data_IF_072219409547
#
_entry.id   IF_072219409547
#
_cell.length_a   1.000
_cell.length_b   1.000
_cell.length_c   1.000
_cell.angle_alpha   90.00
_cell.angle_beta   90.00
_cell.angle_gamma   90.00
#
_symmetry.space_group_name_H-M   'P 1'
#
loop_
_entity.id
_entity.type
_entity.pdbx_description
1 polymer ?
#
# COMPACT_ATOMS: atom_id res chain seq x y z
N UNK A 1 -42.76 -47.77 -56.02
CA UNK A 1 -41.93 -47.29 -57.08
C UNK A 1 -40.58 -47.86 -57.05
N UNK A 2 -39.81 -47.67 -58.08
CA UNK A 2 -38.38 -48.42 -58.00
C UNK A 2 -37.47 -47.48 -57.61
N UNK A 3 -36.46 -48.00 -56.73
CA UNK A 3 -35.75 -46.69 -56.10
C UNK A 3 -34.96 -46.11 -56.80
N UNK A 4 -34.43 -46.60 -57.95
CA UNK A 4 -33.90 -45.83 -59.23
C UNK A 4 -34.72 -44.64 -59.80
N UNK A 5 -35.82 -44.65 -59.91
CA UNK A 5 -36.83 -43.53 -60.10
C UNK A 5 -37.05 -42.74 -59.21
N UNK A 6 -36.48 -42.51 -57.78
CA UNK A 6 -36.43 -41.93 -57.46
C UNK A 6 -35.62 -41.00 -57.16
N UNK A 7 -34.17 -41.61 -56.97
CA UNK A 7 -32.61 -41.40 -57.27
C UNK A 7 -32.43 -40.13 -58.84
N UNK A 8 -33.60 -40.47 -59.60
CA UNK A 8 -33.18 -39.92 -60.65
C UNK A 8 -34.29 -38.21 -60.41
N UNK A 9 -35.66 -38.26 -60.00
CA UNK A 9 -36.40 -37.29 -59.38
C UNK A 9 -35.29 -36.60 -58.61
N UNK A 10 -34.94 -36.99 -57.56
CA UNK A 10 -34.07 -35.86 -56.52
C UNK A 10 -33.07 -35.60 -57.35
N UNK A 11 -32.00 -36.24 -58.51
CA UNK A 11 -30.94 -35.97 -59.36
C UNK A 11 -31.22 -34.69 -59.88
N UNK A 12 -32.66 -34.51 -60.59
CA UNK A 12 -33.47 -33.46 -61.59
C UNK A 12 -34.02 -32.31 -60.36
N UNK A 13 -34.48 -32.49 -59.24
CA UNK A 13 -35.04 -31.90 -58.09
C UNK A 13 -33.24 -30.75 -58.13
N UNK A 14 -32.54 -31.37 -58.00
CA UNK A 14 -30.74 -30.66 -57.79
C UNK A 14 -30.69 -29.87 -58.52
N UNK A 15 -30.85 -30.57 -59.88
CA UNK A 15 -30.13 -30.11 -61.16
C UNK A 15 -31.41 -28.31 -61.43
N UNK A 16 -32.67 -28.34 -61.41
CA UNK A 16 -33.41 -27.30 -61.37
C UNK A 16 -33.97 -26.48 -59.70
N UNK A 17 -32.63 -26.55 -59.24
CA UNK A 17 -32.46 -25.50 -58.12
C UNK A 17 -33.30 -25.81 -57.05
N UNK A 18 -34.27 -26.45 -56.58
CA UNK A 18 -35.50 -26.64 -56.04
C UNK A 18 -34.56 -27.44 -54.45
N UNK A 19 -34.76 -25.83 -53.55
CA UNK A 19 -34.55 -26.54 -52.02
C UNK A 19 -35.72 -27.04 -51.44
N UNK A 20 -35.52 -28.06 -50.66
CA UNK A 20 -36.56 -28.36 -49.88
C UNK A 20 -37.16 -27.67 -48.82
N UNK A 21 -37.85 -27.24 -48.69
CA UNK A 21 -38.28 -26.14 -48.04
C UNK A 21 -38.47 -26.42 -46.27
N UNK A 22 -38.29 -27.32 -46.30
CA UNK A 22 -38.16 -28.20 -44.70
C UNK A 22 -36.72 -28.32 -44.38
N UNK A 23 -35.63 -28.58 -45.79
CA UNK A 23 -34.64 -28.85 -45.42
C UNK A 23 -33.95 -26.94 -45.47
N UNK A 24 -34.28 -26.36 -46.04
CA UNK A 24 -34.21 -25.30 -46.02
C UNK A 24 -34.83 -24.14 -44.27
N UNK A 25 -35.68 -24.84 -44.12
CA UNK A 25 -36.10 -24.45 -42.49
C UNK A 25 -35.07 -24.65 -41.44
N UNK A 26 -35.17 -26.13 -41.55
CA UNK A 26 -34.01 -26.55 -40.35
C UNK A 26 -32.84 -26.13 -40.75
N UNK A 27 -32.13 -25.44 -41.54
CA UNK A 27 -30.86 -25.14 -41.82
C UNK A 27 -31.09 -23.48 -41.06
N UNK A 28 -32.26 -23.13 -41.03
CA UNK A 28 -32.47 -21.76 -40.84
C UNK A 28 -32.56 -21.70 -39.27
N UNK A 29 -33.11 -22.73 -38.61
CA UNK A 29 -33.25 -22.91 -37.36
C UNK A 29 -31.77 -23.08 -37.05
N UNK A 30 -31.07 -24.23 -37.28
CA UNK A 30 -29.82 -24.62 -36.69
C UNK A 30 -29.02 -23.15 -37.03
N UNK A 31 -29.21 -22.42 -37.74
CA UNK A 31 -28.55 -21.31 -37.60
C UNK A 31 -28.64 -19.84 -36.95
N UNK A 32 -30.03 -20.42 -36.76
CA UNK A 32 -30.84 -19.51 -35.05
C UNK A 32 -30.40 -19.90 -34.30
N UNK A 33 -29.93 -21.16 -33.79
CA UNK A 33 -29.76 -21.79 -32.49
C UNK A 33 -28.33 -21.14 -32.18
N UNK A 34 -27.48 -21.75 -33.71
CA UNK A 34 -26.18 -21.27 -33.02
C UNK A 34 -25.40 -19.82 -32.98
N UNK A 35 -26.08 -18.79 -33.57
CA UNK A 35 -26.41 -17.49 -33.02
C UNK A 35 -26.72 -17.22 -31.92
N UNK A 36 -27.56 -17.87 -31.51
CA UNK A 36 -28.07 -17.74 -29.85
C UNK A 36 -27.48 -18.36 -28.72
N UNK A 37 -26.25 -19.30 -29.11
CA UNK A 37 -25.88 -19.96 -28.56
C UNK A 37 -24.48 -18.88 -28.60
N UNK A 38 -24.26 -18.49 -29.80
CA UNK A 38 -22.90 -17.64 -29.67
C UNK A 38 -22.97 -16.39 -28.82
N UNK A 39 -24.63 -15.53 -28.98
CA UNK A 39 -24.86 -14.62 -28.18
C UNK A 39 -25.11 -14.94 -26.96
N UNK A 40 -25.45 -15.90 -26.33
CA UNK A 40 -25.88 -15.71 -24.53
C UNK A 40 -23.96 -16.49 -24.42
N UNK A 41 -23.12 -17.50 -24.99
CA UNK A 41 -21.82 -17.53 -24.65
C UNK A 41 -20.95 -15.99 -24.36
N UNK A 42 -21.18 -15.02 -25.39
CA UNK A 42 -20.85 -13.62 -24.97
C UNK A 42 -21.35 -12.95 -24.28
N UNK A 43 -22.54 -13.25 -24.00
CA UNK A 43 -23.17 -12.27 -22.59
C UNK A 43 -22.87 -13.19 -21.36
N UNK A 44 -22.52 -14.32 -21.45
CA UNK A 44 -21.93 -14.83 -20.32
C UNK A 44 -20.42 -14.57 -20.08
N UNK A 45 -19.16 -14.44 -20.97
CA UNK A 45 -17.96 -13.76 -20.96
C UNK A 45 -18.15 -12.56 -20.54
N UNK A 46 -19.05 -11.85 -20.88
CA UNK A 46 -18.89 -10.70 -20.75
C UNK A 46 -19.32 -10.13 -18.95
N UNK A 47 -20.39 -10.88 -18.30
CA UNK A 47 -21.07 -10.89 -17.29
C UNK A 47 -19.82 -11.60 -16.31
N UNK A 48 -19.09 -12.61 -16.75
CA UNK A 48 -17.74 -12.97 -15.86
C UNK A 48 -16.55 -12.15 -15.81
N UNK A 49 -16.65 -10.86 -17.03
CA UNK A 49 -15.86 -9.64 -17.16
C UNK A 49 -15.94 -8.93 -15.97
N UNK A 50 -17.16 -8.45 -16.15
CA UNK A 50 -17.59 -7.49 -15.25
C UNK A 50 -17.71 -7.37 -13.64
N UNK A 51 -18.19 -8.98 -13.52
CA UNK A 51 -18.03 -9.61 -12.26
C UNK A 51 -16.42 -9.22 -11.58
N UNK A 52 -15.45 -9.68 -12.25
CA UNK A 52 -13.89 -9.77 -12.19
C UNK A 52 -13.92 -8.43 -12.17
N UNK A 53 -13.87 -7.81 -12.97
CA UNK A 53 -13.94 -6.05 -12.61
C UNK A 53 -14.16 -5.26 -11.65
N UNK A 54 -15.37 -5.67 -10.53
CA UNK A 54 -16.71 -5.53 -9.78
C UNK A 54 -15.51 -6.00 -8.45
N UNK A 55 -15.18 -6.89 -8.55
CA UNK A 55 -14.27 -7.38 -7.32
C UNK A 55 -12.78 -6.83 -7.63
N UNK A 56 -11.88 -6.50 -8.58
CA UNK A 56 -10.73 -5.95 -8.61
C UNK A 56 -10.66 -4.54 -8.20
N UNK A 57 -11.84 -3.69 -8.44
CA UNK A 57 -12.44 -2.50 -7.93
C UNK A 57 -12.24 -2.62 -6.51
N UNK A 58 -13.35 -3.17 -5.86
CA UNK A 58 -13.76 -3.34 -4.21
C UNK A 58 -12.37 -4.17 -3.48
N UNK A 59 -11.60 -4.65 -4.24
CA UNK A 59 -10.76 -5.58 -3.58
C UNK A 59 -8.75 -4.14 -3.43
N UNK A 60 -9.55 -3.36 -3.69
CA UNK A 60 -8.63 -1.94 -3.38
C UNK A 60 -6.96 -2.62 -4.49
N UNK A 61 -6.76 -3.84 -5.06
CA UNK A 61 -5.25 -4.37 -5.33
C UNK A 61 -4.58 -3.34 -6.33
N UNK A 62 -5.63 -2.79 -7.14
CA UNK A 62 -5.20 -1.66 -7.91
C UNK A 62 -4.06 -0.38 -7.43
N UNK A 63 -5.13 0.07 -6.33
CA UNK A 63 -4.45 1.51 -5.82
C UNK A 63 -3.74 1.30 -4.71
N UNK A 64 -3.50 0.06 -4.00
CA UNK A 64 -2.59 -0.60 -2.58
C UNK A 64 -1.45 -1.01 -3.42
N UNK A 65 -1.12 -1.10 -4.71
CA UNK A 65 0.03 -1.66 -5.81
C UNK A 65 0.59 -0.56 -6.14
N UNK A 66 -0.26 0.32 -6.71
CA UNK A 66 -0.03 1.68 -7.53
C UNK A 66 1.36 2.24 -6.65
N UNK A 67 2.43 2.46 -7.32
CA UNK A 67 3.49 3.19 -7.25
C UNK A 67 3.63 4.56 -6.84
N UNK A 68 3.74 4.94 -5.52
CA UNK A 68 3.38 6.35 -4.56
C UNK A 68 4.60 7.06 -4.71
N UNK A 69 5.75 6.24 -4.28
CA UNK A 69 6.91 7.01 -4.27
C UNK A 69 7.95 6.19 -5.12
N UNK A 70 9.20 7.09 -5.12
CA UNK A 70 10.49 6.21 -5.36
C UNK A 70 11.25 7.20 -4.74
N UNK A 71 12.19 6.33 -4.08
CA UNK A 71 13.31 6.75 -3.50
C UNK A 71 14.86 5.79 -3.37
N UNK A 72 15.76 6.52 -4.55
CA UNK A 72 17.42 6.67 -5.28
C UNK A 72 16.92 5.17 -6.27
N UNK A 73 15.67 5.04 -6.81
CA UNK A 73 15.45 4.31 -7.80
C UNK A 73 14.38 2.72 -7.51
N UNK A 74 14.36 3.07 -6.19
CA UNK A 74 13.44 1.62 -5.90
C UNK A 74 11.90 2.60 -5.84
N UNK A 75 10.98 1.72 -6.21
CA UNK A 75 9.61 1.87 -5.85
C UNK A 75 8.80 1.39 -5.05
N UNK A 76 7.99 2.14 -4.38
CA UNK A 76 7.12 2.31 -3.01
C UNK A 76 5.80 1.85 -3.48
N UNK A 77 4.96 0.98 -3.10
CA UNK A 77 3.66 0.85 -3.83
C UNK A 77 2.77 1.75 -2.64
N UNK A 78 1.99 2.78 -2.49
CA UNK A 78 0.90 3.79 -1.89
C UNK A 78 0.52 2.69 -0.67
N UNK A 79 0.64 1.24 -0.24
CA UNK A 79 -0.19 1.02 0.68
C UNK A 79 1.65 0.71 1.84
N UNK A 80 2.47 0.66 1.46
CA UNK A 80 4.24 1.08 2.01
C UNK A 80 4.30 2.20 2.37
N UNK A 81 3.67 3.08 1.70
CA UNK A 81 4.12 4.65 1.59
C UNK A 81 3.05 4.72 3.14
N UNK A 82 1.29 4.17 3.05
CA UNK A 82 0.60 4.82 3.59
C UNK A 82 1.01 4.13 5.31
N UNK A 83 1.96 3.20 4.94
CA UNK A 83 2.66 1.99 6.53
C UNK A 83 3.31 3.29 7.25
N UNK A 84 4.46 4.05 6.43
CA UNK A 84 5.13 4.87 6.96
C UNK A 84 4.09 6.04 7.67
N UNK A 85 3.38 6.71 6.51
CA UNK A 85 2.64 7.54 6.97
C UNK A 85 1.76 7.51 7.62
N UNK A 86 1.10 6.81 8.38
CA UNK A 86 0.40 6.07 9.06
C UNK A 86 0.98 6.35 10.92
N UNK A 87 2.91 5.00 10.62
CA UNK A 87 3.18 5.51 11.67
C UNK A 87 3.67 7.04 11.95
N UNK A 88 4.60 8.18 10.93
CA UNK A 88 4.57 9.25 11.27
C UNK A 88 3.82 9.97 11.84
N UNK A 89 2.46 9.66 11.71
CA UNK A 89 1.14 10.45 12.41
C UNK A 89 1.04 10.21 13.47
N UNK A 90 1.11 8.94 13.73
CA UNK A 90 0.70 8.62 14.97
C UNK A 90 1.31 9.10 16.17
N UNK A 91 3.31 8.38 15.80
CA UNK A 91 4.21 9.50 16.78
C UNK A 91 3.78 11.00 16.84
N UNK A 92 3.58 11.86 15.87
CA UNK A 92 3.09 13.00 15.61
C UNK A 92 2.16 13.27 16.94
N UNK A 93 1.00 12.54 16.76
CA UNK A 93 -0.13 12.52 17.44
C UNK A 93 0.64 12.24 19.30
N UNK A 94 1.24 11.59 19.51
CA UNK A 94 1.84 10.98 20.76
C UNK A 94 2.54 11.47 21.35
N UNK A 95 3.74 11.98 20.52
CA UNK A 95 4.83 13.29 20.78
C UNK A 95 4.22 14.37 21.74
N UNK A 96 3.12 15.07 20.77
CA UNK A 96 2.51 16.39 21.03
C UNK A 96 0.97 16.51 21.42
N UNK A 97 0.89 15.19 22.22
CA UNK A 97 -0.52 14.76 22.78
C UNK A 97 -1.02 16.17 23.56
N UNK A 98 -0.37 16.85 24.33
CA UNK A 98 -0.41 18.07 24.90
C UNK A 98 -0.43 19.68 24.74
N UNK A 99 0.01 19.73 23.00
CA UNK A 99 0.09 20.80 22.43
C UNK A 99 -1.06 20.55 21.02
N UNK A 100 -1.58 19.42 20.90
CA UNK A 100 -2.41 19.42 19.25
C UNK A 100 -3.18 20.80 19.27
N UNK A 101 -4.09 20.94 20.33
CA UNK A 101 -4.74 22.12 20.18
C UNK A 101 -4.26 23.35 19.70
N UNK A 102 -2.89 23.23 20.51
CA UNK A 102 -2.27 24.94 19.96
C UNK A 102 -1.33 24.76 18.90
N UNK A 103 -1.71 23.55 18.26
CA UNK A 103 -0.70 23.50 16.67
C UNK A 103 -1.75 23.53 15.69
N UNK A 104 -2.78 24.03 16.40
CA UNK A 104 -4.38 23.99 15.54
C UNK A 104 -4.81 22.84 14.47
N UNK A 105 -4.09 21.44 14.82
CA UNK A 105 -4.91 20.36 14.11
C UNK A 105 -6.11 19.43 15.01
N UNK A 106 -6.91 19.22 14.44
CA UNK A 106 -8.18 18.96 14.33
C UNK A 106 -7.63 17.70 14.13
N UNK A 107 -7.93 16.61 14.85
CA UNK A 107 -7.86 15.06 14.75
C UNK A 107 -8.94 14.39 13.97
N UNK A 108 -9.76 15.23 13.77
CA UNK A 108 -11.32 14.53 13.55
C UNK A 108 -11.48 15.09 12.25
N UNK A 109 -10.73 16.29 11.33
CA UNK A 109 -10.72 16.60 10.22
C UNK A 109 -9.74 15.95 9.31
N UNK A 110 -9.83 16.25 8.07
CA UNK A 110 -9.02 15.63 6.77
C UNK A 110 -7.94 16.58 7.23
N UNK A 111 -6.68 15.97 7.34
CA UNK A 111 -5.37 16.88 7.47
C UNK A 111 -5.01 17.63 6.05
N UNK A 112 -5.69 17.41 4.85
CA UNK A 112 -5.25 17.71 3.68
C UNK A 112 -5.87 19.23 3.91
N UNK A 113 -7.10 19.56 4.35
CA UNK A 113 -8.18 20.77 4.33
C UNK A 113 -7.15 21.87 5.76
N UNK A 114 -6.86 20.95 6.43
CA UNK A 114 -6.13 21.91 7.92
C UNK A 114 -4.41 22.39 7.32
N UNK A 115 -4.57 23.54 7.34
CA UNK A 115 -3.31 24.32 7.31
C UNK A 115 -2.23 24.57 8.63
N UNK A 116 -0.92 24.38 8.77
CA UNK A 116 -0.35 24.63 9.61
C UNK A 116 -0.51 26.58 9.93
N UNK A 117 -0.59 26.26 11.13
CA UNK A 117 -0.69 27.80 11.96
C UNK A 117 1.16 28.72 12.15
N UNK A 118 0.92 29.91 12.34
CA UNK A 118 1.67 30.47 12.51
C UNK A 118 2.56 30.15 14.04
N UNK A 119 2.36 29.80 14.53
CA UNK A 119 2.70 28.54 16.00
C UNK A 119 3.43 27.63 15.84
N UNK A 120 2.11 27.00 14.91
CA UNK A 120 3.07 25.47 14.80
C UNK A 120 4.20 25.28 13.57
N UNK A 121 3.97 26.31 12.41
CA UNK A 121 4.90 26.93 11.63
C UNK A 121 6.34 26.84 12.51
N UNK A 122 6.43 27.89 13.34
CA UNK A 122 7.50 28.49 14.50
C UNK A 122 8.13 27.41 15.22
N UNK A 123 7.25 26.53 15.90
CA UNK A 123 7.76 25.86 16.70
C UNK A 123 8.36 24.49 15.86
N UNK A 124 7.76 24.30 14.66
CA UNK A 124 8.47 23.06 13.99
C UNK A 124 9.19 23.02 12.86
N UNK A 125 9.34 24.11 12.49
CA UNK A 125 10.24 25.17 11.22
C UNK A 125 9.72 24.72 10.02
N UNK A 126 8.75 24.46 9.81
CA UNK A 126 7.69 24.66 8.58
C UNK A 126 6.67 25.47 8.24
N UNK A 127 6.87 25.59 6.59
CA UNK A 127 5.91 26.83 6.23
C UNK A 127 4.64 27.16 6.96
N UNK A 128 4.12 28.11 7.38
CA UNK A 128 3.22 28.46 7.25
C UNK A 128 1.60 28.50 6.44
N UNK A 129 1.07 28.28 6.60
CA UNK A 129 -0.34 27.62 5.19
C UNK A 129 0.13 26.16 4.60
N UNK A 130 0.90 25.48 5.03
CA UNK A 130 1.26 24.45 4.62
C UNK A 130 0.25 23.30 5.22
N UNK A 131 -0.24 22.06 4.32
CA UNK A 131 -1.09 21.16 4.96
C UNK A 131 -0.52 20.48 5.84
N UNK A 132 -1.27 19.89 6.99
CA UNK A 132 -0.75 19.13 7.70
C UNK A 132 -0.33 17.60 6.95
N UNK A 133 -1.23 17.45 5.68
CA UNK A 133 -1.20 16.51 5.00
C UNK A 133 0.49 16.45 4.47
N UNK A 134 0.72 17.49 3.80
CA UNK A 134 2.61 17.75 3.92
C UNK A 134 3.49 17.82 4.28
N UNK A 135 3.13 18.16 5.76
CA UNK A 135 4.19 18.08 6.54
C UNK A 135 4.49 16.73 6.83
N UNK A 136 3.12 16.10 6.98
CA UNK A 136 3.03 14.28 7.67
C UNK A 136 3.84 13.67 6.56
N UNK A 137 3.64 13.67 5.36
CA UNK A 137 4.20 13.58 4.27
C UNK A 137 5.61 13.92 4.02
N UNK A 138 6.18 15.24 4.14
CA UNK A 138 7.38 15.23 4.15
C UNK A 138 8.43 14.33 5.26
N UNK A 139 7.59 14.51 6.16
CA UNK A 139 8.44 13.35 7.23
C UNK A 139 8.39 12.05 7.12
N UNK A 140 7.36 11.46 6.72
CA UNK A 140 7.14 10.40 5.90
C UNK A 140 8.35 9.50 4.63
N UNK A 141 8.45 10.72 3.58
CA UNK A 141 9.63 10.27 2.54
C UNK A 141 10.88 10.10 3.52
N UNK A 142 10.91 10.99 4.27
CA UNK A 142 12.18 11.41 5.21
C UNK A 142 12.55 10.18 5.96
N UNK A 143 11.63 9.42 6.52
CA UNK A 143 11.61 8.12 7.28
C UNK A 143 12.10 7.25 6.47
N UNK A 144 11.29 7.01 5.33
CA UNK A 144 11.68 6.43 4.31
C UNK A 144 12.90 6.20 3.50
N UNK A 145 13.31 7.29 3.61
CA UNK A 145 14.51 7.62 3.15
C UNK A 145 15.82 7.07 3.78
N UNK A 146 15.75 7.65 5.19
CA UNK A 146 16.69 7.06 6.46
C UNK A 146 16.66 5.19 6.27
N UNK A 147 15.62 4.85 6.45
CA UNK A 147 15.27 3.45 6.28
C UNK A 147 15.52 2.59 4.88
N UNK A 148 15.52 3.32 4.08
CA UNK A 148 16.13 2.17 2.78
C UNK A 148 17.66 2.48 2.28
N UNK A 149 18.06 3.81 3.16
CA UNK A 149 19.90 4.31 2.97
C UNK A 149 20.05 3.18 3.96
N UNK A 150 19.60 3.64 5.11
CA UNK A 150 20.15 2.85 6.07
C UNK A 150 20.48 1.41 5.96
N UNK A 151 19.63 0.33 5.49
CA UNK A 151 19.35 -0.88 5.02
C UNK A 151 20.25 -1.27 3.89
N UNK A 152 20.42 -0.32 2.58
CA UNK A 152 21.18 -0.77 2.07
C UNK A 152 22.56 -0.21 2.52
N UNK A 153 23.29 0.56 3.29
CA UNK A 153 24.38 0.45 3.93
C UNK A 153 24.80 -0.60 4.49
N UNK A 154 23.74 -1.29 5.71
CA UNK A 154 24.20 -1.87 6.25
C UNK A 154 24.17 -3.46 5.29
N UNK A 155 23.98 -3.83 4.40
CA UNK A 155 23.65 -4.76 3.26
C UNK A 155 25.16 -4.68 2.57
N UNK A 156 25.55 -3.35 2.39
CA UNK A 156 27.12 -3.34 1.59
C UNK A 156 27.90 -3.32 2.48
N UNK A 157 27.89 -3.46 3.79
CA UNK A 157 28.65 -3.31 5.04
C UNK A 157 28.82 -4.87 4.96
N UNK A 158 27.70 -5.46 4.61
CA UNK A 158 27.41 -7.28 4.85
C UNK A 158 27.01 -7.01 6.88
N UNK A 159 26.44 -6.54 7.02
CA UNK A 159 25.75 -6.31 8.45
C UNK A 159 24.95 -7.85 8.91
N UNK A 160 25.62 -8.19 9.92
CA UNK A 160 24.54 -9.79 10.38
C UNK A 160 23.82 -8.78 11.26
N UNK A 161 22.63 -8.95 11.30
CA UNK A 161 21.07 -8.76 12.13
C UNK A 161 21.34 -9.69 13.32
N UNK A 162 20.98 -8.82 14.78
CA UNK A 162 21.19 -10.17 15.74
C UNK A 162 19.78 -10.85 16.12
N UNK A 163 19.64 -12.26 16.74
CA UNK A 163 18.28 -12.47 16.51
C UNK A 163 17.49 -12.14 17.35
N UNK A 164 18.15 -10.89 18.38
CA UNK A 164 16.78 -10.14 19.00
C UNK A 164 16.19 -9.55 18.12
N UNK A 165 16.15 -9.12 16.34
CA UNK A 165 15.46 -8.26 15.89
C UNK A 165 14.40 -9.69 15.19
N UNK A 166 14.71 -10.64 14.66
CA UNK A 166 13.45 -11.46 14.60
C UNK A 166 12.68 -12.00 16.31
N UNK A 167 13.11 -11.95 17.05
CA UNK A 167 12.33 -11.78 18.70
C UNK A 167 11.80 -11.18 18.56
N UNK A 168 12.00 -9.57 18.64
CA UNK A 168 11.17 -8.51 18.79
C UNK A 168 9.62 -8.71 17.01
N UNK A 169 10.30 -8.84 15.99
CA UNK A 169 9.34 -8.83 15.20
C UNK A 169 8.43 -10.22 15.70
N UNK A 170 8.50 -11.08 16.08
CA UNK A 170 7.82 -12.70 16.33
C UNK A 170 6.56 -11.84 17.93
N UNK A 171 7.60 -10.71 18.61
CA UNK A 171 6.55 -10.45 19.74
C UNK A 171 5.52 -9.31 18.68
N UNK A 172 6.05 -8.57 18.15
CA UNK A 172 5.03 -7.13 17.46
C UNK A 172 4.15 -8.13 16.54
N UNK A 173 4.19 -8.98 15.37
CA UNK A 173 2.88 -9.94 15.43
C UNK A 173 1.98 -10.78 16.29
N UNK A 174 2.83 -11.42 17.81
CA UNK A 174 2.05 -11.92 18.67
C UNK A 174 1.01 -10.80 19.19
N UNK A 175 1.24 -9.16 19.61
CA UNK A 175 1.13 -8.30 19.86
C UNK A 175 0.15 -7.91 19.07
N UNK A 176 0.00 -7.66 17.41
CA UNK A 176 -0.77 -7.89 16.72
C UNK A 176 -2.36 -8.66 16.24
N UNK A 177 -2.05 -9.79 17.06
CA UNK A 177 -2.81 -10.88 17.12
C UNK A 177 -3.54 -10.90 18.34
N UNK A 178 -3.18 -10.77 19.63
CA UNK A 178 -3.70 -10.83 20.63
C UNK A 178 -4.58 -8.89 20.44
N UNK A 179 -4.00 -7.83 19.99
CA UNK A 179 -4.60 -6.47 19.81
C UNK A 179 -6.18 -7.16 18.55
N UNK A 180 -6.47 -7.64 17.96
CA UNK A 180 -7.14 -7.61 16.59
C UNK A 180 -7.88 -8.91 17.81
N UNK A 181 -7.93 -9.93 18.41
CA UNK A 181 -8.47 -10.63 19.25
C UNK A 181 -9.32 -10.02 20.03
N UNK A 182 -8.64 -9.46 21.03
CA UNK A 182 -9.28 -8.28 22.13
C UNK A 182 -10.64 -7.55 21.58
N UNK A 183 -10.66 -7.19 19.91
CA UNK A 183 -11.79 -6.06 19.56
C UNK A 183 -12.49 -7.31 18.55
N UNK A 184 -12.17 -8.83 18.58
CA UNK A 184 -13.26 -9.57 18.08
C UNK A 184 -12.89 -9.72 16.32
N UNK A 185 -12.00 -8.72 15.78
CA UNK A 185 -11.61 -8.74 14.71
C UNK A 185 -10.68 -9.65 14.01
N UNK A 186 -10.43 -10.23 12.32
CA UNK A 186 -9.29 -10.38 12.38
C UNK A 186 -8.20 -9.54 12.04
N UNK A 187 -7.17 -10.28 11.93
CA UNK A 187 -5.93 -9.14 11.50
C UNK A 187 -5.73 -8.09 10.68
N UNK A 188 -6.32 -8.97 9.60
CA UNK A 188 -7.03 -7.92 8.28
C UNK A 188 -7.60 -7.08 8.48
N UNK A 189 -8.79 -7.07 9.51
CA UNK A 189 -9.87 -6.12 9.37
C UNK A 189 -9.18 -5.04 10.40
N UNK A 190 -8.48 -5.29 11.51
CA UNK A 190 -8.34 -4.99 12.63
C UNK A 190 -7.26 -3.56 11.62
N UNK A 191 -5.91 -4.45 10.84
CA UNK A 191 -5.09 -3.38 9.94
C UNK A 191 -5.79 -2.56 9.42
N UNK A 192 -6.71 -2.75 8.87
CA UNK A 192 -7.49 -1.68 7.74
C UNK A 192 -8.62 -0.94 8.28
N UNK A 193 -9.05 -1.02 9.59
CA UNK A 193 -9.50 0.02 10.94
C UNK A 193 -8.62 1.13 10.89
N UNK A 194 -7.38 0.22 11.27
CA UNK A 194 -6.29 1.47 12.29
C UNK A 194 -5.47 1.89 10.82
N UNK A 195 -5.06 1.45 9.90
CA UNK A 195 -3.90 1.70 8.72
C UNK A 195 -4.57 1.93 7.94
N UNK A 196 -5.91 1.77 7.35
CA UNK A 196 -6.65 2.35 6.08
C UNK A 196 -6.60 0.89 4.94
N UNK A 197 -7.89 1.24 4.37
CA UNK A 197 -8.75 0.03 3.38
C UNK A 197 -7.21 -0.50 2.40
N UNK A 198 -6.23 -0.16 2.58
CA UNK A 198 -5.21 -0.82 1.32
C UNK A 198 -4.80 -1.45 2.44
N UNK A 199 -4.21 -1.02 3.36
CA UNK A 199 -2.99 -2.05 4.44
C UNK A 199 -3.63 -3.99 3.82
N UNK A 200 -2.35 -4.38 4.09
CA UNK A 200 -2.40 -5.91 4.02
C UNK A 200 -1.37 -6.62 5.13
N UNK A 201 -1.42 -7.92 5.47
CA UNK A 201 -0.64 -8.34 6.79
C UNK A 201 0.51 -8.59 6.44
N UNK A 202 1.09 -8.63 4.76
CA UNK A 202 1.79 -8.68 4.38
C UNK A 202 3.06 -7.43 4.15
N UNK A 203 2.10 -6.41 3.64
CA UNK A 203 3.00 -5.03 3.47
C UNK A 203 3.18 -4.96 5.05
N UNK A 204 2.66 -5.23 5.92
CA UNK A 204 2.58 -4.71 7.63
C UNK A 204 3.93 -5.44 8.10
N UNK A 205 3.52 -6.76 7.58
CA UNK A 205 4.85 -7.65 8.52
C UNK A 205 6.06 -7.27 7.46
N UNK A 206 6.51 -6.89 6.72
CA UNK A 206 7.75 -6.61 5.67
C UNK A 206 8.05 -4.95 5.98
N UNK A 207 7.13 -4.41 6.38
CA UNK A 207 7.65 -3.07 6.59
C UNK A 207 7.93 -3.29 8.33
N UNK A 208 7.17 -3.62 9.39
CA UNK A 208 7.90 -4.12 10.48
C UNK A 208 9.21 -4.18 10.60
N UNK A 209 9.16 -5.86 9.75
CA UNK A 209 11.02 -6.25 10.12
C UNK A 209 11.96 -5.13 9.09
N UNK A 210 12.04 -4.32 8.50
CA UNK A 210 12.26 -3.55 7.92
C UNK A 210 12.97 -2.17 8.67
N UNK A 211 12.21 -2.30 9.77
CA UNK A 211 11.84 -0.75 10.84
C UNK A 211 12.75 -1.36 12.00
N UNK A 212 12.64 -3.00 12.50
CA UNK A 212 13.75 -3.22 13.15
C UNK A 212 14.33 -3.82 12.79
N UNK A 213 15.14 -3.99 11.29
CA UNK A 213 16.70 -4.12 10.85
C UNK A 213 16.81 -2.89 11.51
N UNK A 214 16.17 -1.69 10.33
CA UNK A 214 16.79 -0.33 10.40
C UNK A 214 17.23 0.12 12.12
N UNK A 215 16.66 -0.09 12.81
CA UNK A 215 16.90 -0.06 13.87
C UNK A 215 17.85 -0.50 14.99
N UNK A 216 18.08 -2.07 14.44
CA UNK A 216 19.00 -2.65 15.26
C UNK A 216 20.68 -2.35 14.40
N UNK A 217 20.97 -1.95 13.10
CA UNK A 217 21.81 -1.50 12.15
C UNK A 217 22.09 0.26 12.85
N UNK A 218 21.07 1.03 12.98
CA UNK A 218 21.42 2.57 12.92
C UNK A 218 21.98 2.20 14.94
N UNK A 219 21.47 1.44 15.85
CA UNK A 219 21.95 1.35 17.00
C UNK A 219 23.75 0.77 16.90
N UNK A 220 23.87 -0.37 16.51
CA UNK A 220 25.13 -0.59 16.30
C UNK A 220 25.97 0.50 15.22
N UNK A 221 25.76 0.99 14.78
CA UNK A 221 26.10 2.01 13.77
C UNK A 221 26.48 3.40 14.83
N UNK A 222 25.53 3.69 15.84
CA UNK A 222 25.30 5.14 17.14
C UNK A 222 26.79 4.49 17.85
N UNK A 223 26.59 3.46 18.18
CA UNK A 223 27.44 2.45 19.01
C UNK A 223 28.86 2.28 18.87
N UNK A 224 29.67 2.49 17.54
CA UNK A 224 30.93 2.36 16.68
C UNK A 224 31.07 3.50 16.52
N UNK A 225 30.02 5.12 17.06
CA UNK A 225 30.71 6.32 16.67
C UNK A 225 32.12 6.49 17.83
N UNK A 226 32.94 6.55 17.69
CA UNK A 226 34.11 7.54 18.69
C UNK A 226 34.59 8.95 18.80
N UNK A 227 34.83 9.78 19.62
CA UNK A 227 35.04 11.02 19.24
C UNK A 227 36.32 11.51 19.91
N UNK A 228 37.01 12.10 19.45
CA UNK A 228 38.28 12.39 20.23
C UNK A 228 37.96 13.73 20.72
N UNK A 229 38.45 13.91 21.96
CA UNK A 229 38.57 14.85 22.82
C UNK A 229 39.12 16.55 21.86
N UNK A 230 39.17 16.85 21.06
CA UNK A 230 39.32 17.92 20.04
C UNK A 230 38.20 17.90 19.41
N UNK A 231 37.47 16.91 19.08
CA UNK A 231 35.90 16.92 18.25
C UNK A 231 35.11 17.33 19.14
N UNK A 232 35.00 16.71 20.38
CA UNK A 232 34.02 16.98 21.47
C UNK A 232 34.17 18.55 21.77
N UNK A 233 35.12 19.14 22.07
CA UNK A 233 35.37 20.50 22.13
C UNK A 233 35.28 21.48 21.25
N UNK A 234 35.34 20.79 19.93
CA UNK A 234 35.09 22.12 18.78
C UNK A 234 33.15 21.97 18.63
N UNK A 235 32.70 20.79 18.99
CA UNK A 235 31.08 20.53 18.60
C UNK A 235 30.93 21.62 20.32
N UNK A 236 31.01 21.25 21.02
CA UNK A 236 30.81 22.00 22.50
C UNK A 236 30.84 23.77 22.18
N UNK A 237 32.12 24.07 21.31
CA UNK A 237 32.32 25.57 21.39
C UNK A 237 31.55 25.99 19.82
N UNK A 238 30.99 24.98 19.37
CA UNK A 238 30.04 25.68 18.28
C UNK A 238 28.47 26.05 18.64
N UNK A 239 28.03 25.51 19.49
CA UNK A 239 26.68 25.60 19.98
C UNK A 239 26.84 25.79 21.76
N UNK A 240 27.68 26.18 22.58
CA UNK A 240 27.93 26.08 24.08
C UNK A 240 26.01 25.73 24.67
N UNK A 241 25.08 26.68 24.37
CA UNK A 241 23.88 26.72 24.83
C UNK A 241 23.01 25.69 25.05
N UNK A 242 23.66 24.45 23.89
CA UNK A 242 22.92 23.50 23.58
C UNK A 242 23.49 22.39 24.86
N UNK A 243 24.52 22.42 25.13
CA UNK A 243 25.27 21.57 26.32
C UNK A 243 25.19 22.06 27.55
N UNK A 244 25.12 23.75 27.57
CA UNK A 244 25.23 23.89 29.27
C UNK A 244 23.93 23.71 29.80
N UNK A 245 24.10 23.14 30.65
CA UNK A 245 23.23 22.89 31.83
C UNK A 245 22.40 24.54 32.58
N UNK A 246 21.34 25.07 32.20
CA UNK A 246 20.88 26.17 33.23
C UNK A 246 21.15 26.14 34.75
N UNK A 247 22.46 26.89 35.50
CA UNK A 247 22.17 26.42 36.69
C UNK A 247 20.85 27.20 37.12
N UNK A 248 20.27 26.52 37.92
CA UNK A 248 18.94 26.89 38.80
C UNK A 248 19.74 27.36 39.81
N UNK A 249 19.62 28.41 40.15
CA UNK A 249 19.85 29.22 41.73
C UNK A 249 18.50 28.97 42.65
N UNK A 250 18.60 27.85 43.36
CA UNK A 250 17.37 28.12 44.18
C UNK A 250 17.10 29.07 45.40
#
# INVERSE_FOLDING_TARGET
MSASREKKLRQDQTASGYVDPKAEKELEEKKAEKRSNVLYSVIAVLFVLVVAASFLWRSNVISRNATALTIDGEKYSAAEVNFYYQNVYRGFLQSNSYFISYLGLDTNASLKSQTVNATAASMMGVEEGSSWHDYIMDNTVKQMTMVQRGLKQAQEEGYQFPASVQEQYEDSLNSLKTSAESTGMSVKAYLQRNLGAIMTEKVYNQQVLRMLQYQAYAQSYSDSLTYTDAELEAAYQADPKTYDKAAWEY
#
